data_IF_012064515068
#
_entry.id   IF_012064515068
#
_cell.length_a   1.000
_cell.length_b   1.000
_cell.length_c   1.000
_cell.angle_alpha   90.00
_cell.angle_beta   90.00
_cell.angle_gamma   90.00
#
_symmetry.space_group_name_H-M   'P 1'
#
loop_
_entity.id
_entity.type
_entity.pdbx_description
1 polymer ?
#
# COMPACT_ATOMS: atom_id res chain seq x y z
N UNK A 1 -49.20 17.23 -59.24
CA UNK A 1 -49.30 16.95 -57.84
C UNK A 1 -48.21 16.26 -57.72
N UNK A 2 -47.32 16.44 -57.52
CA UNK A 2 -46.35 15.11 -57.51
C UNK A 2 -45.85 15.54 -55.70
N UNK A 3 -46.38 15.23 -54.87
CA UNK A 3 -45.91 15.29 -53.03
C UNK A 3 -44.84 14.58 -52.96
N UNK A 4 -43.76 15.21 -52.84
CA UNK A 4 -42.10 14.61 -52.23
C UNK A 4 -42.01 14.32 -50.95
N UNK A 5 -42.14 13.29 -49.89
CA UNK A 5 -42.24 12.39 -48.68
C UNK A 5 -40.38 12.63 -48.71
N UNK A 6 -40.35 13.39 -47.33
CA UNK A 6 -38.72 13.52 -47.02
C UNK A 6 -38.65 13.06 -45.56
N UNK A 7 -38.01 11.93 -46.13
CA UNK A 7 -38.27 10.91 -44.95
C UNK A 7 -36.50 11.42 -43.96
N UNK A 8 -37.29 12.22 -42.44
CA UNK A 8 -36.09 12.34 -41.94
C UNK A 8 -35.77 11.17 -40.94
N UNK A 9 -34.18 10.54 -41.34
CA UNK A 9 -33.73 9.80 -40.56
C UNK A 9 -33.50 10.48 -39.24
N UNK A 10 -33.68 10.35 -37.84
CA UNK A 10 -33.10 10.61 -36.76
C UNK A 10 -32.49 9.55 -36.64
N UNK A 11 -30.84 10.26 -36.75
CA UNK A 11 -29.96 9.05 -36.20
C UNK A 11 -29.52 9.31 -35.15
N UNK A 12 -30.14 8.90 -33.54
CA UNK A 12 -30.46 8.57 -32.51
C UNK A 12 -28.73 8.19 -32.47
N UNK A 13 -27.90 9.01 -31.83
CA UNK A 13 -26.43 9.08 -31.32
C UNK A 13 -26.65 8.55 -30.37
N UNK A 14 -26.57 6.97 -30.11
CA UNK A 14 -26.44 6.84 -28.62
C UNK A 14 -24.58 6.76 -28.30
N UNK A 15 -24.73 8.08 -27.70
CA UNK A 15 -23.45 8.29 -26.81
C UNK A 15 -23.34 6.24 -25.76
N UNK A 16 -22.60 5.42 -26.33
CA UNK A 16 -22.32 4.77 -25.25
C UNK A 16 -21.43 5.18 -23.97
N UNK A 17 -21.66 5.33 -23.01
CA UNK A 17 -21.12 5.88 -21.61
C UNK A 17 -20.98 4.52 -21.36
N UNK A 18 -19.83 4.21 -21.51
CA UNK A 18 -19.03 2.96 -21.14
C UNK A 18 -18.48 3.35 -19.16
N UNK A 19 -20.04 3.05 -18.37
CA UNK A 19 -19.65 3.05 -17.05
C UNK A 19 -18.98 2.20 -16.69
N UNK A 20 -17.43 2.54 -16.34
CA UNK A 20 -16.64 1.59 -15.86
C UNK A 20 -17.23 1.17 -13.91
N UNK A 21 -18.16 0.52 -13.63
CA UNK A 21 -18.59 -0.34 -12.74
C UNK A 21 -17.30 -1.13 -12.39
N UNK A 22 -17.42 -0.98 -10.39
CA UNK A 22 -16.36 -1.79 -9.69
C UNK A 22 -17.36 -2.16 -9.28
N UNK A 23 -16.44 -3.37 -8.86
CA UNK A 23 -17.37 -4.98 -8.52
C UNK A 23 -16.29 -5.40 -7.17
N UNK A 24 -16.95 -5.84 -6.09
CA UNK A 24 -16.32 -6.19 -5.04
C UNK A 24 -15.63 -7.61 -5.15
N UNK A 25 -14.09 -7.39 -5.59
CA UNK A 25 -13.24 -8.72 -5.87
C UNK A 25 -12.72 -9.35 -4.16
N UNK A 26 -12.24 -8.71 -3.33
CA UNK A 26 -11.68 -9.27 -2.23
C UNK A 26 -12.48 -8.21 -1.00
N UNK A 27 -12.73 -8.70 0.35
CA UNK A 27 -12.75 -8.21 1.21
C UNK A 27 -12.26 -8.81 2.66
N UNK A 28 -11.22 -8.29 3.03
CA UNK A 28 -10.18 -8.60 4.09
C UNK A 28 -10.81 -8.03 5.53
N UNK A 29 -11.66 -8.82 6.16
CA UNK A 29 -12.00 -8.41 7.58
C UNK A 29 -12.16 -9.20 8.94
N UNK A 30 -12.08 -9.33 9.90
CA UNK A 30 -12.56 -9.88 11.22
C UNK A 30 -11.56 -11.07 11.03
N UNK A 31 -12.24 -12.14 11.88
CA UNK A 31 -10.95 -13.34 11.95
C UNK A 31 -10.24 -14.08 11.11
N UNK A 32 -10.62 -13.78 9.95
CA UNK A 32 -9.94 -14.34 8.38
C UNK A 32 -9.07 -13.23 7.89
N UNK A 33 -9.08 -12.25 8.28
CA UNK A 33 -7.87 -11.17 7.90
C UNK A 33 -6.31 -11.62 7.83
N UNK A 34 -6.30 -12.24 8.74
CA UNK A 34 -4.88 -12.41 8.48
C UNK A 34 -4.78 -13.76 7.92
N UNK A 35 -5.34 -14.47 7.20
CA UNK A 35 -5.52 -15.71 6.71
C UNK A 35 -4.90 -15.58 5.10
N UNK A 36 -5.27 -14.39 5.04
CA UNK A 36 -5.27 -13.47 3.41
C UNK A 36 -3.66 -12.80 3.06
N UNK A 37 -2.52 -12.66 4.23
CA UNK A 37 -1.95 -12.65 4.28
C UNK A 37 -0.63 -13.33 4.78
N UNK A 38 1.12 -13.03 4.31
CA UNK A 38 2.26 -13.78 4.69
C UNK A 38 2.48 -12.85 5.93
N UNK A 39 3.33 -13.00 6.84
CA UNK A 39 3.68 -12.70 7.55
C UNK A 39 5.38 -12.44 7.76
N UNK A 40 5.95 -11.62 6.82
CA UNK A 40 7.45 -11.68 6.66
C UNK A 40 8.13 -11.39 7.85
N UNK A 41 9.32 -12.48 8.01
CA UNK A 41 9.81 -12.88 9.25
C UNK A 41 11.64 -12.59 8.77
N UNK A 42 11.92 -11.87 7.97
CA UNK A 42 13.34 -11.75 7.78
C UNK A 42 13.92 -10.28 8.29
N UNK A 43 15.30 -9.89 7.97
CA UNK A 43 16.14 -8.68 8.02
C UNK A 43 14.83 -7.64 7.36
N UNK A 44 14.73 -6.47 8.13
CA UNK A 44 14.24 -5.62 7.45
C UNK A 44 14.89 -4.94 6.23
N UNK A 45 14.04 -4.71 4.66
CA UNK A 45 14.93 -4.31 3.62
C UNK A 45 15.60 -2.52 3.64
N UNK A 46 14.43 -2.00 4.61
CA UNK A 46 14.86 -0.47 5.06
C UNK A 46 16.02 0.00 6.19
N UNK A 47 16.31 -1.54 6.60
CA UNK A 47 17.36 -1.57 8.01
C UNK A 47 17.09 -0.59 9.27
N UNK A 48 15.41 -0.37 9.41
CA UNK A 48 14.98 -0.05 10.55
C UNK A 48 15.31 -1.56 12.19
N UNK A 49 15.68 -0.28 13.30
CA UNK A 49 15.89 -1.64 14.33
C UNK A 49 14.40 -2.07 14.24
N UNK A 50 13.84 -3.09 13.96
CA UNK A 50 13.02 -3.99 14.13
C UNK A 50 12.57 -5.23 14.09
N UNK A 51 12.50 -6.26 15.07
CA UNK A 51 12.67 -7.63 14.47
C UNK A 51 11.09 -8.54 14.00
N UNK A 52 11.20 -8.28 12.78
CA UNK A 52 9.23 -8.72 12.55
C UNK A 52 9.66 -10.38 12.59
N UNK A 53 8.24 -10.45 13.41
CA UNK A 53 7.49 -11.79 14.10
C UNK A 53 6.47 -12.99 12.64
N UNK A 54 7.07 -14.22 12.69
CA UNK A 54 6.21 -15.07 12.24
C UNK A 54 4.76 -15.02 13.12
N UNK A 55 3.99 -15.90 12.26
CA UNK A 55 2.20 -15.29 12.76
C UNK A 55 2.29 -15.87 14.13
N UNK A 56 2.83 -17.44 14.28
CA UNK A 56 2.98 -18.34 15.37
C UNK A 56 3.45 -17.54 16.54
N UNK A 57 4.91 -16.52 15.97
CA UNK A 57 5.26 -15.89 17.16
C UNK A 57 4.36 -14.35 17.28
N UNK A 58 3.86 -13.99 16.86
CA UNK A 58 2.87 -12.94 16.88
C UNK A 58 1.88 -13.52 17.87
N UNK A 59 1.10 -14.45 17.28
CA UNK A 59 0.13 -15.16 18.73
C UNK A 59 0.30 -15.17 20.24
N UNK A 60 2.07 -15.76 19.70
CA UNK A 60 2.65 -15.62 21.18
C UNK A 60 2.75 -14.96 22.10
N UNK A 61 3.52 -13.56 21.44
CA UNK A 61 3.40 -12.21 21.72
C UNK A 61 1.95 -11.31 21.89
N UNK A 62 0.82 -11.89 21.57
CA UNK A 62 0.02 -11.13 21.30
C UNK A 62 -0.05 -9.99 20.43
N UNK A 63 0.72 -9.65 19.85
CA UNK A 63 0.77 -9.08 18.83
C UNK A 63 -0.28 -8.95 17.66
N UNK A 64 -0.89 -9.71 17.43
CA UNK A 64 -2.48 -9.65 16.37
C UNK A 64 -3.61 -10.41 17.47
N UNK A 65 -5.13 -10.02 17.30
CA UNK A 65 -6.26 -10.45 17.83
C UNK A 65 -7.11 -10.31 16.72
N UNK A 66 -7.79 -11.44 17.20
CA UNK A 66 -9.11 -12.03 16.42
C UNK A 66 -10.38 -11.89 17.04
N UNK A 67 -10.58 -11.53 18.03
CA UNK A 67 -11.60 -11.34 19.27
C UNK A 67 -13.02 -10.50 18.66
N UNK A 68 -12.50 -9.71 17.73
CA UNK A 68 -13.46 -8.67 17.05
C UNK A 68 -13.86 -9.03 16.01
N UNK A 69 -15.48 -9.80 15.73
CA UNK A 69 -15.88 -10.18 14.05
C UNK A 69 -15.73 -8.98 12.94
N UNK A 70 -15.30 -8.22 12.97
CA UNK A 70 -15.38 -6.70 12.41
C UNK A 70 -14.28 -6.15 12.14
N UNK A 71 -12.94 -6.17 13.23
CA UNK A 71 -11.85 -5.52 12.64
C UNK A 71 -10.93 -6.12 13.22
N UNK A 72 -9.58 -6.40 12.67
CA UNK A 72 -8.51 -7.27 12.82
C UNK A 72 -7.89 -6.07 13.49
N UNK A 73 -6.86 -6.24 14.45
CA UNK A 73 -5.74 -5.45 14.97
C UNK A 73 -4.46 -6.25 15.26
N UNK A 74 -3.47 -5.71 14.79
CA UNK A 74 -2.54 -5.72 15.16
C UNK A 74 -1.16 -4.72 15.45
N UNK A 75 -0.08 -4.94 16.28
CA UNK A 75 0.76 -4.30 16.43
C UNK A 75 2.15 -4.65 16.91
N UNK A 76 3.08 -4.21 17.78
CA UNK A 76 3.95 -4.24 18.26
C UNK A 76 4.48 -4.74 19.95
N UNK A 77 5.57 -4.76 20.32
CA UNK A 77 5.83 -5.12 21.21
C UNK A 77 5.93 -3.19 22.42
N UNK A 78 5.27 -3.19 22.98
CA UNK A 78 5.20 -2.12 23.83
C UNK A 78 5.46 -2.60 25.41
N UNK A 79 6.01 -3.61 25.76
CA UNK A 79 6.36 -3.96 27.05
C UNK A 79 7.48 -3.97 26.97
N UNK A 80 8.77 -4.57 26.34
CA UNK A 80 9.61 -4.66 26.70
C UNK A 80 10.92 -3.72 26.53
N UNK A 81 12.08 -3.21 27.57
CA UNK A 81 13.12 -2.54 27.17
C UNK A 81 13.52 -3.26 26.69
N UNK A 82 14.33 -2.91 25.22
CA UNK A 82 15.05 -3.29 24.84
C UNK A 82 16.75 -3.20 24.55
N UNK A 83 17.86 -3.73 24.86
CA UNK A 83 19.37 -3.36 24.42
C UNK A 83 19.52 -2.74 23.31
N UNK A 84 20.11 -1.37 23.06
CA UNK A 84 19.79 -0.85 21.77
C UNK A 84 21.08 -1.07 21.05
N UNK A 85 22.17 -2.02 21.61
CA UNK A 85 23.12 -2.49 20.72
C UNK A 85 22.78 -4.21 20.26
N UNK A 86 21.50 -4.32 20.79
CA UNK A 86 21.31 -6.05 20.41
C UNK A 86 20.98 -5.92 19.23
N UNK A 87 21.49 -6.96 18.05
CA UNK A 87 21.17 -7.41 16.83
C UNK A 87 19.90 -7.06 16.49
N UNK A 88 18.70 -7.25 16.97
CA UNK A 88 17.19 -7.66 16.82
C UNK A 88 16.18 -6.46 17.79
N UNK A 89 15.68 -5.35 16.65
CA UNK A 89 15.15 -4.47 17.23
C UNK A 89 13.37 -4.77 17.81
N UNK A 90 12.96 -3.65 17.96
CA UNK A 90 11.39 -4.20 18.46
C UNK A 90 10.91 -5.10 17.73
N UNK A 91 9.82 -6.05 18.48
CA UNK A 91 9.12 -7.21 17.52
C UNK A 91 7.73 -6.29 16.72
N UNK A 92 7.92 -6.37 16.04
CA UNK A 92 7.00 -6.04 15.03
C UNK A 92 6.40 -7.22 14.36
N UNK A 93 5.28 -6.38 13.14
CA UNK A 93 4.51 -7.33 12.13
C UNK A 93 4.83 -6.33 10.58
N UNK A 94 5.04 -7.64 9.63
CA UNK A 94 4.92 -6.69 8.18
C UNK A 94 4.38 -7.54 7.09
N UNK A 95 3.16 -7.23 6.56
CA UNK A 95 1.63 -8.46 6.42
C UNK A 95 2.11 -7.98 4.71
N UNK A 96 1.97 -8.78 4.00
CA UNK A 96 2.11 -8.64 2.61
C UNK A 96 0.52 -9.77 1.91
N UNK A 97 -0.05 -9.02 1.30
CA UNK A 97 -1.29 -10.19 0.88
C UNK A 97 -0.62 -11.08 -0.20
N UNK A 98 -1.32 -12.26 -0.24
CA UNK A 98 -0.68 -13.21 -0.97
C UNK A 98 -1.76 -13.09 -2.36
N UNK A 99 -3.02 -12.31 -2.51
CA UNK A 99 -3.27 -11.82 -3.75
C UNK A 99 -2.67 -10.83 -4.43
N UNK A 100 -2.31 -10.95 -5.70
CA UNK A 100 -1.93 -9.57 -6.34
C UNK A 100 -3.09 -9.01 -7.31
N UNK A 101 -3.05 -7.37 -7.56
CA UNK A 101 -3.66 -7.35 -8.40
C UNK A 101 -2.53 -6.36 -9.47
N UNK A 102 -3.45 -6.43 -10.88
CA UNK A 102 -2.71 -5.78 -11.66
C UNK A 102 -2.85 -4.00 -11.80
N UNK A 103 -4.37 -3.95 -11.40
CA UNK A 103 -5.55 -2.95 -11.35
C UNK A 103 -6.78 -2.80 -10.54
N UNK A 104 -6.60 -1.47 -9.74
CA UNK A 104 -8.05 -1.87 -9.38
C UNK A 104 -8.33 -0.98 -8.23
N UNK A 105 -9.17 -0.76 -7.32
CA UNK A 105 -9.51 0.33 -6.22
C UNK A 105 -9.90 -0.62 -4.84
N UNK A 106 -8.74 0.34 -4.15
CA UNK A 106 -8.34 -0.55 -2.81
C UNK A 106 -9.01 0.64 -1.89
N UNK A 107 -9.81 -0.01 -1.10
CA UNK A 107 -10.33 0.93 0.23
C UNK A 107 -9.79 0.11 1.62
N UNK A 108 -9.20 1.17 2.26
CA UNK A 108 -9.06 0.83 3.57
C UNK A 108 -9.80 1.59 4.84
N UNK A 109 -10.65 0.82 5.26
CA UNK A 109 -11.35 1.82 6.65
C UNK A 109 -10.55 1.01 8.18
N UNK A 110 -9.80 2.61 8.42
CA UNK A 110 -8.97 2.38 9.86
C UNK A 110 -9.83 3.14 10.84
N UNK A 111 -9.94 2.00 11.83
CA UNK A 111 -10.53 2.87 13.08
C UNK A 111 -9.16 3.59 13.80
N UNK A 112 -8.04 2.81 13.72
CA UNK A 112 -6.42 3.61 14.08
C UNK A 112 -5.47 2.86 13.87
N UNK A 113 -4.39 3.74 13.31
CA UNK A 113 -3.13 3.55 13.04
C UNK A 113 -1.59 3.95 14.04
N UNK A 114 -0.75 3.47 13.78
CA UNK A 114 0.02 3.79 14.76
C UNK A 114 0.37 5.41 15.38
N UNK A 115 0.57 5.63 16.45
CA UNK A 115 1.02 7.30 16.48
C UNK A 115 2.04 7.88 15.91
N UNK A 116 1.88 9.00 15.80
CA UNK A 116 3.18 10.07 15.38
C UNK A 116 4.27 10.46 16.29
N UNK A 117 4.88 9.54 16.81
CA UNK A 117 5.99 9.67 17.92
C UNK A 117 7.31 9.03 17.44
N UNK A 118 8.23 9.58 18.08
CA UNK A 118 9.58 9.44 18.10
C UNK A 118 9.90 7.68 17.72
N UNK A 119 11.08 7.49 16.68
CA UNK A 119 11.18 6.30 16.40
C UNK A 119 10.30 4.92 15.31
N UNK A 120 9.17 5.72 15.24
CA UNK A 120 8.10 4.63 14.34
C UNK A 120 7.84 5.11 13.02
N UNK A 121 7.67 4.62 12.34
CA UNK A 121 7.86 4.45 10.55
C UNK A 121 6.74 3.27 10.68
N UNK A 122 5.26 3.64 10.39
CA UNK A 122 4.89 2.82 9.56
C UNK A 122 4.56 2.86 8.72
N UNK A 123 4.03 2.20 7.56
CA UNK A 123 3.43 2.03 6.17
C UNK A 123 2.00 1.34 6.33
N UNK A 124 1.49 1.56 5.00
CA UNK A 124 0.23 0.70 4.10
C UNK A 124 0.85 1.20 2.73
N UNK A 125 0.97 -0.01 2.34
CA UNK A 125 1.82 0.56 0.80
C UNK A 125 1.73 -0.85 0.18
N UNK A 126 1.93 -0.18 -1.35
CA UNK A 126 1.39 -1.78 -2.38
C UNK A 126 2.99 -2.02 -3.12
N UNK A 127 3.45 -3.34 -3.46
CA UNK A 127 4.68 -3.29 -3.90
C UNK A 127 4.02 -4.22 -5.20
N UNK A 128 4.85 -4.48 -6.35
CA UNK A 128 4.84 -4.85 -7.00
C UNK A 128 5.80 -6.16 -7.31
N UNK A 129 5.25 -7.20 -7.82
CA UNK A 129 5.52 -8.51 -7.64
C UNK A 129 7.06 -8.54 -9.10
N UNK A 130 8.31 -9.29 -8.71
CA UNK A 130 9.34 -9.27 -9.62
C UNK A 130 10.64 -9.37 -9.06
N UNK A 131 11.53 -9.81 -9.86
CA UNK A 131 13.35 -9.42 -9.91
C UNK A 131 13.55 -8.75 -10.90
N UNK A 132 14.96 -7.56 -10.82
CA UNK A 132 14.62 -6.89 -12.28
C UNK A 132 15.93 -6.58 -11.56
N UNK A 133 17.09 -6.90 -12.77
CA UNK A 133 17.51 -7.28 -13.74
C UNK A 133 17.68 -8.99 -13.63
N UNK A 134 17.75 -9.79 -14.33
CA UNK A 134 18.47 -10.83 -15.18
C UNK A 134 20.06 -10.69 -14.60
N UNK A 135 20.86 -9.42 -14.05
CA UNK A 135 22.06 -9.25 -13.64
C UNK A 135 22.61 -9.44 -12.13
N UNK A 136 21.91 -9.48 -11.40
CA UNK A 136 21.99 -10.09 -10.47
C UNK A 136 22.98 -9.17 -8.95
N UNK A 137 22.11 -7.66 -9.46
CA UNK A 137 22.82 -6.61 -8.72
C UNK A 137 21.98 -5.58 -8.34
N UNK A 138 21.81 -5.77 -7.11
CA UNK A 138 20.34 -4.50 -6.50
C UNK A 138 18.86 -5.08 -6.44
N UNK A 139 18.50 -5.80 -5.82
CA UNK A 139 16.88 -5.89 -4.97
C UNK A 139 16.02 -5.25 -5.25
N UNK A 140 14.89 -5.62 -5.64
CA UNK A 140 13.28 -5.85 -5.93
C UNK A 140 12.49 -4.71 -5.10
N UNK A 141 12.62 -3.47 -5.75
CA UNK A 141 11.41 -2.76 -5.76
C UNK A 141 11.11 -2.30 -7.10
N UNK A 142 10.20 -3.07 -7.68
CA UNK A 142 10.09 -2.51 -9.06
C UNK A 142 8.83 -1.72 -9.54
N UNK A 143 7.76 -1.39 -8.67
CA UNK A 143 7.31 -0.42 -8.61
C UNK A 143 6.49 -0.39 -7.10
N UNK A 144 6.24 0.61 -6.35
CA UNK A 144 6.22 0.92 -5.58
C UNK A 144 4.83 2.34 -5.30
N UNK A 145 3.64 2.13 -3.87
CA UNK A 145 2.64 2.91 -3.63
C UNK A 145 2.72 3.13 -2.63
N UNK A 146 2.90 4.12 -1.87
CA UNK A 146 2.74 4.56 -0.57
C UNK A 146 2.01 5.32 -0.13
N UNK A 147 0.70 4.78 0.24
CA UNK A 147 -0.75 5.09 0.47
C UNK A 147 -0.45 5.83 1.86
N UNK A 148 -0.42 4.92 3.14
CA UNK A 148 0.02 5.93 4.20
C UNK A 148 0.98 6.02 4.83
N UNK A 149 2.36 6.52 4.52
CA UNK A 149 3.48 6.70 5.60
C UNK A 149 3.93 8.36 5.64
N UNK A 150 4.46 7.77 6.98
CA UNK A 150 5.42 8.79 7.90
C UNK A 150 6.02 8.46 8.77
N UNK A 151 6.86 9.30 9.29
CA UNK A 151 8.20 9.01 9.91
C UNK A 151 8.31 9.73 11.46
N UNK A 152 8.22 9.20 12.13
CA UNK A 152 8.16 9.76 13.65
C UNK A 152 7.27 10.91 14.11
N UNK A 153 7.50 12.09 14.12
CA UNK A 153 6.45 12.76 14.54
C UNK A 153 5.67 13.83 13.30
N UNK A 154 5.96 13.27 12.16
CA UNK A 154 5.60 14.29 11.08
C UNK A 154 3.85 13.95 10.96
N UNK A 155 3.59 15.42 10.82
CA UNK A 155 1.84 15.53 11.70
C UNK A 155 1.28 14.97 10.06
N UNK A 156 1.98 14.90 9.52
CA UNK A 156 0.59 14.97 8.42
C UNK A 156 1.40 13.39 7.21
N UNK A 157 0.40 12.62 6.88
CA UNK A 157 0.84 11.96 5.73
C UNK A 157 1.72 12.18 4.70
N UNK A 158 2.36 11.40 4.07
CA UNK A 158 3.41 11.07 3.09
C UNK A 158 3.15 10.39 2.34
N UNK A 159 2.66 10.75 0.70
CA UNK A 159 2.04 9.48 -0.26
C UNK A 159 3.38 9.81 -1.33
N UNK A 160 3.98 8.94 -1.69
CA UNK A 160 5.13 8.71 -2.47
C UNK A 160 4.54 7.33 -3.62
N UNK A 161 5.35 7.64 -4.51
CA UNK A 161 5.34 6.58 -6.13
C UNK A 161 7.13 6.35 -6.23
N UNK A 162 7.45 5.54 -5.83
CA UNK A 162 8.74 4.70 -6.45
C UNK A 162 8.50 3.90 -7.42
N UNK A 163 9.67 4.39 -8.39
CA UNK A 163 9.56 3.07 -9.86
C UNK A 163 10.80 3.14 -10.55
N UNK A 164 10.94 2.33 -11.25
CA UNK A 164 12.24 2.45 -11.94
C UNK A 164 12.38 3.49 -12.74
N UNK A 165 13.91 4.39 -12.83
CA UNK A 165 14.03 5.36 -13.91
C UNK A 165 13.78 5.03 -14.90
N UNK A 166 13.70 4.01 -15.71
CA UNK A 166 13.04 3.84 -16.99
C UNK A 166 11.90 2.99 -17.20
N UNK A 167 10.44 3.93 -17.78
CA UNK A 167 10.32 5.10 -18.36
C UNK A 167 10.59 6.03 -17.58
N UNK A 168 11.26 7.59 -17.25
CA UNK A 168 11.00 8.34 -16.60
C UNK A 168 9.54 8.44 -16.28
N UNK A 169 9.62 8.43 -14.84
CA UNK A 169 7.98 8.88 -14.07
C UNK A 169 8.11 10.03 -13.63
N UNK A 170 7.19 11.20 -13.85
CA UNK A 170 6.92 12.02 -13.09
C UNK A 170 5.59 12.82 -12.92
N UNK A 171 5.47 13.15 -11.56
CA UNK A 171 3.73 14.15 -11.97
C UNK A 171 3.28 15.47 -12.39
N UNK A 172 2.77 16.21 -12.32
CA UNK A 172 2.46 16.96 -12.26
C UNK A 172 2.09 18.12 -11.27
N UNK A 173 1.63 17.27 -10.37
CA UNK A 173 0.81 17.96 -9.59
C UNK A 173 -0.43 18.80 -9.50
N UNK A 174 -0.88 18.54 -10.39
CA UNK A 174 -2.89 19.24 -10.64
C UNK A 174 -3.50 18.31 -10.53
N UNK A 175 -4.52 18.63 -10.09
CA UNK A 175 -5.78 17.75 -9.34
C UNK A 175 -6.00 17.29 -8.22
N UNK A 176 -5.09 17.88 -7.32
CA UNK A 176 -4.58 17.14 -5.68
C UNK A 176 -4.63 18.10 -4.88
N UNK A 177 -5.55 17.95 -3.61
CA UNK A 177 -5.03 19.23 -2.29
C UNK A 177 -3.81 19.22 -1.64
N UNK A 178 -3.17 17.91 -1.50
CA UNK A 178 -2.19 18.07 -0.92
C UNK A 178 -0.96 18.72 -2.00
N UNK A 179 0.27 19.10 -1.01
CA UNK A 179 0.99 19.50 -1.58
C UNK A 179 1.87 18.89 -2.25
N UNK A 180 2.81 18.97 -3.55
CA UNK A 180 3.25 18.23 -4.46
C UNK A 180 4.86 18.81 -3.51
N UNK A 181 6.03 17.68 -2.99
CA UNK A 181 7.13 17.62 -2.93
C UNK A 181 8.27 17.25 -3.83
N UNK A 182 7.56 16.24 -4.55
CA UNK A 182 8.86 15.97 -5.71
C UNK A 182 8.08 15.51 -6.92
N UNK A 183 8.22 15.62 -7.92
CA UNK A 183 7.87 15.63 -8.48
C UNK A 183 8.13 14.29 -9.57
N UNK A 184 9.69 13.87 -9.47
CA UNK A 184 10.08 12.44 -9.91
C UNK A 184 9.66 11.63 -9.50
N UNK A 185 9.47 10.40 -9.99
CA UNK A 185 9.26 9.02 -9.21
C UNK A 185 10.09 7.92 -9.28
N UNK A 186 11.19 8.06 -9.82
CA UNK A 186 12.49 7.21 -10.45
C UNK A 186 13.52 7.40 -9.30
N UNK A 187 14.18 5.97 -9.49
CA UNK A 187 15.24 6.17 -8.42
C UNK A 187 16.27 6.76 -8.11
N UNK A 188 16.07 7.15 -7.23
CA UNK A 188 17.04 8.70 -6.69
C UNK A 188 16.30 10.16 -5.89
N UNK A 189 15.19 10.23 -6.51
CA UNK A 189 14.80 11.33 -5.74
C UNK A 189 13.27 11.25 -5.34
N UNK A 190 12.43 10.13 -5.35
CA UNK A 190 11.61 9.44 -4.42
C UNK A 190 11.37 9.88 -3.04
N UNK A 191 10.63 10.78 -2.54
CA UNK A 191 11.10 11.04 -1.16
C UNK A 191 10.74 9.66 -0.42
N UNK A 192 10.92 9.01 0.78
CA UNK A 192 10.41 8.12 1.86
C UNK A 192 10.07 9.21 3.00
#
# INVERSE_FOLDING_TARGET
MWTAQLLLLFATLHIICNAQDYFLQSNFSGPSFFDNFDFWNKGDPTFGYVHYLSRGDAEAFQLINYSNPNTARWGVDTVKYLDPDANLGRPSLRLSSRQTWLHGLFILDLKHMPANVCGVWPAFWTIGTGTWPQTGKHTAFLCEIDIIEYQNTLPNNVMALHTTSTPNCSIAGSGQTGTLLTSDCGLGDGYT
#
